data_IF_407445820337
#
_entry.id   IF_407445820337
#
_cell.length_a   1.000
_cell.length_b   1.000
_cell.length_c   1.000
_cell.angle_alpha   90.00
_cell.angle_beta   90.00
_cell.angle_gamma   90.00
#
_symmetry.space_group_name_H-M   'P 1'
#
loop_
_entity.id
_entity.type
_entity.pdbx_description
1 polymer ?
#
# COMPACT_ATOMS: atom_id res chain seq x y z
N UNK A 1 -4.02 9.45 9.36
CA UNK A 1 -4.97 8.73 9.94
C UNK A 1 -4.63 7.34 10.30
N UNK A 2 -5.05 7.10 11.68
CA UNK A 2 -4.26 5.90 12.43
C UNK A 2 -4.77 4.45 11.42
N UNK A 3 -3.81 4.00 11.03
CA UNK A 3 -4.47 2.23 10.74
C UNK A 3 -5.57 1.64 11.43
N UNK A 4 -5.51 1.53 12.51
CA UNK A 4 -6.24 1.38 13.13
C UNK A 4 -7.90 1.33 13.63
N UNK A 5 -8.29 2.49 12.80
CA UNK A 5 -9.27 3.60 12.81
C UNK A 5 -10.51 2.77 12.26
N UNK A 6 -11.39 2.23 12.94
CA UNK A 6 -12.83 1.22 12.85
C UNK A 6 -13.70 1.61 11.93
N UNK A 7 -13.52 3.29 11.50
CA UNK A 7 -14.80 3.78 11.04
C UNK A 7 -14.18 3.58 9.34
N UNK A 8 -12.64 3.32 9.25
CA UNK A 8 -12.72 3.24 7.61
C UNK A 8 -13.19 1.80 6.86
N UNK A 9 -14.26 1.92 6.28
CA UNK A 9 -15.03 1.27 5.25
C UNK A 9 -14.23 0.32 4.73
N UNK A 10 -13.36 1.38 4.02
CA UNK A 10 -12.83 0.61 2.62
C UNK A 10 -11.32 1.48 2.64
N UNK A 11 -10.26 0.20 1.80
CA UNK A 11 -9.33 0.51 1.67
C UNK A 11 -8.60 0.74 0.36
N UNK A 12 -8.55 1.48 -0.43
CA UNK A 12 -7.89 1.62 -1.70
C UNK A 12 -6.69 1.47 -1.86
N UNK A 13 -6.38 0.39 -2.23
CA UNK A 13 -4.76 -0.36 -2.27
C UNK A 13 -5.16 -1.19 -3.34
N UNK A 14 -4.05 -1.89 -3.88
CA UNK A 14 -3.35 -2.87 -4.64
C UNK A 14 -2.92 -4.40 -3.94
N UNK A 15 -2.77 -5.49 -4.22
CA UNK A 15 -2.28 -5.91 -3.34
C UNK A 15 -1.57 -7.17 -4.13
N UNK A 16 -0.15 -7.00 -4.45
CA UNK A 16 0.44 -7.74 -5.44
C UNK A 16 0.61 -9.01 -4.65
N UNK A 17 -0.24 -9.93 -5.80
CA UNK A 17 0.37 -11.59 -5.68
C UNK A 17 1.18 -12.51 -6.81
N UNK A 18 1.97 -12.95 -5.67
CA UNK A 18 3.29 -13.55 -6.46
C UNK A 18 3.42 -15.33 -6.50
N UNK A 19 4.00 -16.01 -7.27
CA UNK A 19 3.05 -17.43 -7.61
C UNK A 19 4.09 -17.94 -8.82
N UNK A 20 3.94 -18.89 -8.42
CA UNK A 20 4.57 -19.87 -9.75
C UNK A 20 3.58 -20.72 -10.04
N UNK A 21 2.29 -21.14 -9.60
CA UNK A 21 1.44 -22.21 -9.62
C UNK A 21 0.17 -20.54 -9.88
N UNK A 22 -0.20 -21.01 -11.19
CA UNK A 22 -1.50 -19.58 -11.24
C UNK A 22 -2.77 -19.54 -10.40
N UNK A 23 -3.39 -21.46 -9.74
CA UNK A 23 -4.29 -21.38 -9.01
C UNK A 23 -4.38 -20.98 -8.04
N UNK A 24 -2.91 -21.06 -6.82
CA UNK A 24 -2.78 -20.50 -6.34
C UNK A 24 -2.87 -19.04 -5.85
N UNK A 25 -2.05 -18.29 -7.27
CA UNK A 25 -2.38 -16.77 -6.77
C UNK A 25 -3.90 -16.64 -7.14
N UNK A 26 -4.82 -17.24 -8.19
CA UNK A 26 -6.10 -17.04 -8.16
C UNK A 26 -7.13 -17.16 -6.80
N UNK A 27 -6.59 -18.21 -6.37
CA UNK A 27 -7.20 -18.07 -4.67
C UNK A 27 -6.76 -16.66 -3.53
N UNK A 28 -6.11 -16.75 -4.16
CA UNK A 28 -5.01 -15.25 -2.93
C UNK A 28 -6.00 -14.26 -3.44
N UNK A 29 -5.78 -13.91 -4.77
CA UNK A 29 -7.08 -12.80 -5.36
C UNK A 29 -8.06 -12.81 -5.13
N UNK A 30 -8.91 -13.84 -5.28
CA UNK A 30 -10.30 -13.85 -4.32
C UNK A 30 -10.43 -13.78 -3.29
N UNK A 31 -9.66 -14.52 -2.35
CA UNK A 31 -9.82 -13.00 -0.93
C UNK A 31 -9.55 -11.72 -0.78
N UNK A 32 -7.96 -11.46 -1.57
CA UNK A 32 -8.23 -9.84 -1.50
C UNK A 32 -9.70 -9.03 -2.03
N UNK A 33 -10.50 -9.79 -3.36
CA UNK A 33 -11.80 -9.30 -3.66
C UNK A 33 -12.78 -9.72 -2.30
N UNK A 34 -12.36 -9.73 -1.69
CA UNK A 34 -13.57 -10.20 -0.10
C UNK A 34 -13.81 -8.20 0.20
N UNK A 35 -12.59 -7.46 0.99
CA UNK A 35 -11.73 -7.12 1.05
C UNK A 35 -12.44 -5.17 0.11
N UNK A 36 -13.02 -4.07 0.94
CA UNK A 36 -13.63 -3.34 0.39
C UNK A 36 -12.71 -2.68 -0.17
N UNK A 37 -12.72 -2.11 -1.65
CA UNK A 37 -11.82 -0.88 -1.97
C UNK A 37 -10.17 -1.49 -2.68
N UNK A 38 -9.70 -2.73 -2.14
CA UNK A 38 -8.75 -3.46 -2.24
C UNK A 38 -9.02 -4.11 -3.44
N UNK A 39 -7.76 -3.66 -4.65
CA UNK A 39 -7.61 -4.83 -5.97
C UNK A 39 -6.54 -5.61 -6.03
N UNK A 40 -6.79 -6.74 -6.11
CA UNK A 40 -5.56 -7.94 -6.48
C UNK A 40 -5.00 -7.94 -7.50
N UNK A 41 -4.02 -7.76 -7.62
CA UNK A 41 -2.76 -7.75 -9.10
C UNK A 41 -2.04 -8.98 -9.24
N UNK A 42 -1.64 -9.84 -10.24
CA UNK A 42 -0.78 -10.88 -10.11
C UNK A 42 0.12 -10.16 -10.91
N UNK A 43 1.52 -10.00 -9.95
CA UNK A 43 2.71 -9.46 -10.24
C UNK A 43 3.46 -10.66 -10.78
N UNK A 44 3.59 -11.84 -11.09
CA UNK A 44 4.49 -12.76 -11.62
C UNK A 44 4.64 -13.84 -10.70
N UNK A 45 5.79 -14.77 -10.71
CA UNK A 45 6.46 -15.73 -10.62
C UNK A 45 7.84 -15.06 -8.93
N UNK A 46 7.37 -15.92 -8.41
CA UNK A 46 7.91 -15.83 -6.76
C UNK A 46 9.44 -15.52 -6.91
N UNK A 47 9.85 -16.16 -7.75
CA UNK A 47 11.68 -15.49 -8.35
C UNK A 47 11.58 -14.13 -8.33
N UNK A 48 10.11 -13.15 -8.72
CA UNK A 48 10.91 -11.60 -8.58
C UNK A 48 10.11 -11.10 -7.02
N UNK A 49 10.11 -12.02 -5.94
CA UNK A 49 9.62 -11.84 -4.95
C UNK A 49 10.49 -10.20 -4.17
N UNK A 50 11.56 -11.10 -4.26
CA UNK A 50 12.56 -9.90 -3.01
C UNK A 50 12.88 -8.16 -4.02
N UNK A 51 12.20 -8.08 -4.95
CA UNK A 51 12.12 -7.03 -5.83
C UNK A 51 10.71 -6.24 -5.23
N UNK A 52 9.83 -7.17 -4.98
CA UNK A 52 8.46 -6.33 -3.79
C UNK A 52 8.95 -6.26 -2.82
N UNK A 53 9.74 -7.14 -1.63
CA UNK A 53 9.77 -6.95 -0.66
C UNK A 53 10.81 -5.84 -0.79
N UNK A 54 11.74 -5.58 -1.72
CA UNK A 54 12.63 -4.15 -1.43
C UNK A 54 11.75 -2.79 -1.57
N UNK A 55 10.48 -2.78 -2.27
CA UNK A 55 9.72 -1.73 -3.26
C UNK A 55 8.72 -1.58 -1.32
N UNK A 56 8.95 -2.54 -0.48
CA UNK A 56 8.39 -1.87 0.71
C UNK A 56 9.18 -0.77 1.65
N UNK A 57 10.48 -0.70 1.34
CA UNK A 57 11.27 0.12 1.86
C UNK A 57 10.57 1.53 1.15
N UNK A 58 11.18 1.90 -0.02
CA UNK A 58 10.78 2.82 -0.64
C UNK A 58 9.16 3.40 -0.33
N UNK A 59 8.16 2.44 -0.24
CA UNK A 59 6.59 3.02 0.13
C UNK A 59 7.08 3.51 1.42
N UNK A 60 7.82 2.78 2.30
CA UNK A 60 8.32 3.39 4.52
C UNK A 60 8.48 4.86 3.93
N UNK A 61 9.78 5.38 2.63
CA UNK A 61 10.78 6.18 2.59
C UNK A 61 9.13 7.61 1.72
N UNK A 62 8.14 7.62 1.17
CA UNK A 62 7.33 8.18 0.65
C UNK A 62 5.96 8.61 2.00
N UNK A 63 5.87 7.28 2.58
CA UNK A 63 4.98 7.84 3.38
C UNK A 63 5.95 8.46 4.78
N UNK A 64 6.77 8.67 5.12
CA UNK A 64 7.15 9.05 6.12
C UNK A 64 7.41 10.46 5.82
N UNK A 65 8.07 10.94 4.39
CA UNK A 65 8.34 12.09 3.52
C UNK A 65 6.93 13.03 2.97
N UNK A 66 5.83 12.00 3.09
CA UNK A 66 4.41 12.77 3.27
C UNK A 66 4.18 13.32 4.37
N UNK A 67 3.42 15.05 4.14
CA UNK A 67 2.99 15.62 5.27
C UNK A 67 1.98 15.10 6.66
N UNK A 68 2.25 14.75 7.75
CA UNK A 68 0.96 14.51 8.18
C UNK A 68 0.29 15.57 8.69
N UNK A 69 -1.30 15.02 8.59
CA UNK A 69 -2.20 16.13 8.70
C UNK A 69 -1.89 17.40 10.27
N UNK A 70 -1.34 17.09 10.87
CA UNK A 70 -0.84 17.62 12.26
C UNK A 70 0.11 18.27 12.03
N UNK A 71 1.15 18.43 11.23
CA UNK A 71 2.37 18.98 10.71
C UNK A 71 1.95 20.37 11.03
N UNK A 72 2.85 21.60 11.23
CA UNK A 72 2.35 22.94 11.31
C UNK A 72 2.98 23.68 9.95
N UNK A 73 1.82 24.50 9.68
CA UNK A 73 1.78 24.79 8.31
C UNK A 73 2.78 25.96 8.26
N UNK A 74 3.91 26.28 7.52
CA UNK A 74 5.07 26.65 7.08
C UNK A 74 4.43 28.34 7.47
N UNK A 75 4.48 29.24 8.42
CA UNK A 75 3.78 30.74 8.75
C UNK A 75 5.31 30.96 7.91
N UNK A 76 4.90 31.69 6.67
CA UNK A 76 5.22 32.61 5.68
C UNK A 76 5.53 33.73 6.65
N UNK A 77 7.42 33.94 7.08
CA UNK A 77 7.78 34.92 7.73
C UNK A 77 7.77 36.35 6.66
N UNK A 78 6.93 37.31 7.06
CA UNK A 78 6.79 38.36 6.24
C UNK A 78 8.11 39.09 5.64
N UNK A 79 8.71 38.84 4.70
CA UNK A 79 9.66 39.46 4.05
C UNK A 79 9.49 41.18 4.07
N UNK A 80 10.13 41.29 5.08
CA UNK A 80 10.56 43.34 5.65
C UNK A 80 11.50 43.61 4.41
#
# INVERSE_FOLDING_TARGET
>A
MPLTDPSIDTINTDVMALGDRRTDTDLVLALVDRIPGMRGVYAGRLRNAHQIEAFVANLISVNNASPRPCDPVPSRMPTT
#
